data_IF_824957224635
#
_entry.id   IF_824957224635
#
_cell.length_a   1.000
_cell.length_b   1.000
_cell.length_c   1.000
_cell.angle_alpha   90.00
_cell.angle_beta   90.00
_cell.angle_gamma   90.00
#
_symmetry.space_group_name_H-M   'P 1'
#
loop_
_entity.id
_entity.type
_entity.pdbx_description
1 polymer ?
#
# COMPACT_ATOMS: atom_id res chain seq x y z
N UNK A 1 13.67 46.11 -38.27
CA UNK A 1 14.57 45.47 -36.93
C UNK A 1 13.45 45.31 -35.86
N UNK A 2 13.40 44.09 -36.02
CA UNK A 2 12.10 43.46 -35.32
C UNK A 2 12.59 42.48 -34.12
N UNK A 3 11.94 42.64 -32.77
CA UNK A 3 12.80 42.06 -31.91
C UNK A 3 12.12 40.58 -31.63
N UNK A 4 13.20 39.56 -31.26
CA UNK A 4 12.24 38.18 -31.37
C UNK A 4 11.66 38.07 -30.09
N UNK A 5 10.41 37.54 -29.88
CA UNK A 5 9.51 37.27 -28.68
C UNK A 5 10.15 35.88 -28.28
N UNK A 6 10.68 35.96 -27.18
CA UNK A 6 11.03 34.36 -26.13
C UNK A 6 9.72 33.88 -25.87
N UNK A 7 9.00 33.10 -27.01
CA UNK A 7 8.26 31.69 -26.32
C UNK A 7 9.18 30.68 -25.60
N UNK A 8 8.53 31.34 -23.59
CA UNK A 8 9.06 30.01 -22.96
C UNK A 8 7.63 28.79 -23.70
N UNK A 9 8.92 28.25 -24.04
CA UNK A 9 7.80 26.35 -23.89
C UNK A 9 7.72 26.01 -22.54
N UNK A 10 6.42 26.31 -22.51
CA UNK A 10 6.30 24.98 -21.12
C UNK A 10 6.10 23.57 -22.01
N UNK A 11 7.21 23.33 -21.91
CA UNK A 11 7.23 21.65 -21.90
C UNK A 11 6.41 21.03 -20.47
N UNK A 12 5.32 20.69 -20.54
CA UNK A 12 4.17 19.57 -19.65
C UNK A 12 4.67 18.71 -20.79
N UNK A 13 5.79 17.85 -19.97
CA UNK A 13 5.70 16.41 -20.37
C UNK A 13 4.59 15.28 -19.69
N UNK A 14 3.36 15.45 -20.26
CA UNK A 14 2.40 15.08 -20.28
C UNK A 14 1.95 13.98 -21.49
N UNK A 15 2.96 13.33 -21.99
CA UNK A 15 2.53 12.33 -23.36
C UNK A 15 3.45 11.47 -22.61
N UNK A 16 2.03 10.64 -21.38
CA UNK A 16 2.27 8.99 -21.43
C UNK A 16 1.90 8.10 -22.50
N UNK A 17 3.14 7.74 -23.43
CA UNK A 17 2.83 7.12 -24.47
C UNK A 17 2.28 5.44 -24.02
N UNK A 18 1.11 5.73 -24.47
CA UNK A 18 0.04 4.25 -24.22
C UNK A 18 0.61 3.52 -25.22
N UNK A 19 1.09 2.25 -25.07
CA UNK A 19 1.78 1.30 -25.61
C UNK A 19 0.55 0.26 -26.49
N UNK A 20 0.51 -0.30 -27.55
CA UNK A 20 -0.29 -1.10 -27.93
C UNK A 20 -0.57 -2.28 -27.48
N UNK A 21 0.71 -2.88 -26.68
CA UNK A 21 0.90 -4.09 -26.21
C UNK A 21 1.21 -4.10 -24.69
N UNK A 22 0.61 -4.56 -23.75
CA UNK A 22 0.98 -4.92 -22.11
C UNK A 22 1.89 -5.23 -22.21
N UNK A 23 2.79 -4.53 -21.28
CA UNK A 23 3.72 -5.37 -20.38
C UNK A 23 3.62 -6.12 -19.73
N UNK A 24 4.48 -7.01 -19.24
CA UNK A 24 4.11 -8.47 -18.30
C UNK A 24 3.34 -8.67 -17.11
N UNK A 25 2.99 -7.35 -16.56
CA UNK A 25 2.17 -7.19 -15.93
C UNK A 25 0.76 -6.42 -15.71
N UNK A 26 0.81 -6.33 -17.20
CA UNK A 26 -0.73 -6.18 -17.78
C UNK A 26 -0.86 -4.26 -18.15
N UNK A 27 -0.36 -3.36 -17.58
CA UNK A 27 0.19 -2.06 -17.93
C UNK A 27 0.27 -1.63 -19.39
N UNK A 28 -0.30 -0.92 -20.05
CA UNK A 28 -0.19 -0.38 -21.67
C UNK A 28 0.89 1.08 -21.17
N UNK A 29 0.87 1.71 -19.96
CA UNK A 29 1.92 3.23 -19.93
C UNK A 29 1.24 3.53 -18.25
N UNK A 30 1.93 4.34 -18.25
CA UNK A 30 2.06 5.37 -16.74
C UNK A 30 3.10 4.77 -15.88
N UNK A 31 2.80 5.24 -14.68
CA UNK A 31 3.75 5.03 -13.36
C UNK A 31 4.51 3.45 -13.03
N UNK A 32 3.55 2.84 -13.87
CA UNK A 32 3.41 1.40 -13.15
C UNK A 32 4.09 0.56 -14.40
N UNK A 33 3.95 1.13 -15.67
CA UNK A 33 4.72 0.31 -17.16
C UNK A 33 6.11 0.22 -16.58
N UNK A 34 6.69 -0.91 -16.85
CA UNK A 34 7.75 -1.73 -16.82
C UNK A 34 7.85 -2.15 -18.84
N UNK A 35 8.51 -1.09 -19.58
CA UNK A 35 8.77 -1.98 -20.79
C UNK A 35 10.28 -2.80 -20.43
N UNK A 36 11.37 -3.09 -19.77
CA UNK A 36 12.11 -3.50 -20.02
C UNK A 36 12.26 -5.44 -19.55
N UNK A 37 12.92 -5.90 -19.81
CA UNK A 37 12.78 -7.28 -19.55
C UNK A 37 13.76 -7.54 -18.40
N UNK A 38 12.87 -7.56 -17.38
CA UNK A 38 13.48 -7.92 -15.33
C UNK A 38 14.47 -9.16 -16.23
N UNK A 39 15.37 -9.49 -15.99
CA UNK A 39 16.90 -10.04 -15.96
C UNK A 39 15.82 -11.53 -15.12
N UNK A 40 15.58 -13.09 -16.53
CA UNK A 40 14.98 -13.87 -16.07
C UNK A 40 16.05 -14.86 -15.55
N UNK A 41 15.35 -15.41 -14.08
CA UNK A 41 15.86 -16.30 -13.27
C UNK A 41 16.02 -17.59 -14.35
N UNK A 42 16.89 -18.17 -13.55
CA UNK A 42 17.22 -19.63 -14.52
C UNK A 42 16.06 -20.80 -14.38
N UNK A 43 15.25 -20.65 -15.64
CA UNK A 43 14.11 -22.03 -15.41
C UNK A 43 14.10 -22.43 -13.90
N UNK A 44 14.78 -23.53 -13.88
CA UNK A 44 15.55 -24.69 -12.97
C UNK A 44 15.27 -23.81 -11.72
N UNK A 45 15.41 -22.84 -11.41
CA UNK A 45 14.97 -21.98 -9.97
C UNK A 45 13.82 -21.84 -9.78
N UNK A 46 13.38 -21.05 -11.19
CA UNK A 46 11.91 -20.70 -10.78
C UNK A 46 11.20 -22.16 -10.19
N UNK A 47 11.43 -23.20 -10.87
CA UNK A 47 10.32 -24.52 -10.91
C UNK A 47 10.38 -24.66 -9.55
N UNK A 48 12.06 -24.50 -9.13
CA UNK A 48 12.20 -25.14 -7.63
C UNK A 48 11.60 -24.30 -6.62
N UNK A 49 11.47 -22.95 -6.62
CA UNK A 49 10.56 -22.24 -5.71
C UNK A 49 9.50 -22.50 -5.63
N UNK A 50 9.07 -22.56 -7.25
CA UNK A 50 7.56 -22.91 -7.27
C UNK A 50 6.60 -24.26 -6.37
N UNK A 51 7.62 -25.20 -6.76
CA UNK A 51 7.19 -26.71 -5.85
C UNK A 51 7.14 -26.45 -4.65
N UNK A 52 8.43 -25.26 -3.60
CA UNK A 52 8.49 -25.23 -2.42
C UNK A 52 6.80 -24.43 -1.54
N UNK A 53 6.78 -23.43 -2.47
CA UNK A 53 5.66 -22.63 -2.43
C UNK A 53 4.04 -23.90 -2.95
N UNK A 54 3.91 -24.57 -3.41
CA UNK A 54 2.90 -25.60 -3.92
C UNK A 54 3.17 -26.86 -2.41
N UNK A 55 4.26 -27.54 -2.16
CA UNK A 55 4.17 -28.42 -1.43
C UNK A 55 3.29 -27.25 0.40
N UNK A 56 4.21 -25.99 0.28
CA UNK A 56 3.42 -25.03 1.19
C UNK A 56 1.90 -24.79 1.20
N UNK A 57 1.50 -24.78 0.27
CA UNK A 57 0.11 -24.13 -0.29
C UNK A 57 -1.10 -25.70 0.41
N UNK A 58 -0.36 -26.72 -0.03
CA UNK A 58 -1.08 -27.78 0.25
C UNK A 58 -1.23 -28.24 1.62
N UNK A 59 -0.45 -27.80 2.52
CA UNK A 59 -0.46 -28.65 3.44
C UNK A 59 -0.74 -26.95 4.63
N UNK A 60 -1.42 -26.19 4.24
CA UNK A 60 -1.04 -24.73 4.80
C UNK A 60 -1.17 -24.52 5.87
N UNK A 61 -2.35 -24.89 6.60
CA UNK A 61 -2.98 -24.99 7.81
C UNK A 61 -1.75 -25.66 9.14
N UNK A 62 -0.97 -26.81 8.68
CA UNK A 62 0.47 -26.91 9.17
C UNK A 62 1.39 -26.13 9.17
N UNK A 63 1.58 -25.26 8.05
CA UNK A 63 2.77 -24.46 7.65
C UNK A 63 2.48 -23.38 8.37
N UNK A 64 1.31 -22.67 8.52
CA UNK A 64 1.01 -21.55 9.23
C UNK A 64 0.97 -21.67 10.92
N UNK A 65 0.53 -23.12 11.35
CA UNK A 65 0.17 -23.12 13.05
C UNK A 65 1.67 -23.95 13.75
N UNK A 66 2.62 -24.42 12.78
CA UNK A 66 3.92 -25.18 13.30
C UNK A 66 5.00 -24.53 12.58
N UNK A 67 5.08 -24.03 11.23
CA UNK A 67 6.21 -23.57 10.38
C UNK A 67 6.30 -22.16 10.03
N UNK A 68 5.21 -21.43 10.75
CA UNK A 68 5.00 -20.00 10.57
C UNK A 68 6.59 -19.04 10.07
N UNK A 69 7.48 -19.47 10.87
CA UNK A 69 8.80 -18.80 10.53
C UNK A 69 9.19 -19.14 8.98
N UNK A 70 9.15 -20.03 8.22
CA UNK A 70 9.50 -21.01 7.00
C UNK A 70 8.08 -19.98 6.43
N UNK A 71 7.08 -19.62 6.45
CA UNK A 71 6.05 -18.99 5.50
C UNK A 71 6.59 -17.68 5.45
N UNK A 72 7.60 -16.90 6.57
CA UNK A 72 7.21 -15.61 6.97
C UNK A 72 8.66 -15.09 5.92
N UNK A 73 9.59 -16.76 6.15
CA UNK A 73 10.90 -16.03 5.48
C UNK A 73 11.04 -16.46 3.68
N UNK A 74 9.81 -17.23 3.32
CA UNK A 74 9.43 -17.16 2.00
C UNK A 74 8.35 -15.84 1.58
N UNK A 75 7.86 -15.40 1.92
CA UNK A 75 7.38 -14.09 1.68
C UNK A 75 8.43 -13.13 1.66
N UNK A 76 9.30 -13.17 2.68
CA UNK A 76 10.74 -12.16 2.68
C UNK A 76 11.69 -12.04 1.24
N UNK A 77 11.29 -13.77 0.84
CA UNK A 77 12.44 -13.82 -0.69
C UNK A 77 11.41 -13.53 -1.82
N UNK A 78 9.97 -13.71 -2.04
CA UNK A 78 9.74 -13.24 -2.88
C UNK A 78 8.60 -15.07 -3.06
N UNK A 79 7.33 -14.80 -3.52
CA UNK A 79 6.21 -15.31 -3.79
C UNK A 79 6.46 -15.49 -5.40
N UNK A 80 6.56 -16.74 -6.01
CA UNK A 80 6.46 -17.28 -7.22
C UNK A 80 5.20 -16.04 -7.95
N UNK A 81 5.18 -15.60 -9.26
CA UNK A 81 4.00 -15.08 -10.03
C UNK A 81 3.15 -15.67 -9.97
N UNK A 82 3.25 -16.49 -10.72
CA UNK A 82 1.94 -18.00 -10.89
C UNK A 82 1.05 -18.14 -9.22
N UNK A 83 1.99 -18.03 -8.68
CA UNK A 83 1.85 -18.84 -6.86
C UNK A 83 0.64 -17.43 -6.55
N UNK A 84 1.00 -16.20 -6.63
CA UNK A 84 0.50 -15.01 -5.50
C UNK A 84 -1.12 -14.91 -5.17
N UNK A 85 -2.08 -15.50 -6.72
CA UNK A 85 -3.00 -15.26 -6.75
C UNK A 85 -3.63 -16.61 -5.33
N UNK A 86 -3.06 -17.35 -5.60
CA UNK A 86 -3.55 -18.59 -4.21
C UNK A 86 -2.59 -18.27 -3.13
N UNK A 87 -1.71 -17.96 -3.31
CA UNK A 87 -0.65 -17.40 -1.57
C UNK A 87 -1.24 -16.01 -1.15
N UNK A 88 -1.93 -15.12 -1.40
CA UNK A 88 -2.34 -14.38 -1.24
C UNK A 88 -3.65 -14.58 -0.35
N UNK A 89 -4.51 -15.18 -1.37
CA UNK A 89 -6.07 -15.59 -0.56
C UNK A 89 -5.67 -16.27 0.56
N UNK A 90 -4.80 -17.18 0.61
CA UNK A 90 -4.59 -18.05 1.95
C UNK A 90 -4.07 -16.78 2.97
N UNK A 91 -3.23 -16.36 2.73
CA UNK A 91 -2.40 -15.31 3.71
C UNK A 91 -3.93 -14.50 4.48
N UNK A 92 -4.78 -13.60 3.41
CA UNK A 92 -5.65 -13.22 4.12
C UNK A 92 -6.88 -13.64 4.65
N UNK A 93 -7.00 -14.82 4.16
CA UNK A 93 -8.40 -15.70 4.69
C UNK A 93 -8.72 -16.99 5.29
N UNK A 94 -6.99 -16.92 6.07
CA UNK A 94 -7.05 -18.02 7.01
C UNK A 94 -7.50 -17.48 8.04
N UNK A 95 -8.04 -16.40 8.42
CA UNK A 95 -8.42 -15.98 10.04
C UNK A 95 -10.01 -15.20 9.31
N UNK A 96 -10.49 -14.88 8.08
CA UNK A 96 -11.59 -15.07 7.93
C UNK A 96 -12.59 -16.25 7.85
N UNK A 97 -13.02 -16.32 9.17
CA UNK A 97 -14.02 -17.54 8.93
C UNK A 97 -15.27 -17.82 8.49
N UNK A 98 -14.97 -17.74 6.61
CA UNK A 98 -15.86 -17.74 5.77
C UNK A 98 -16.35 -19.14 5.87
N UNK A 99 -16.50 -19.87 6.59
CA UNK A 99 -17.81 -21.16 6.61
C UNK A 99 -18.70 -20.65 7.49
N UNK A 100 -18.71 -19.83 7.84
CA UNK A 100 -19.79 -18.85 8.38
C UNK A 100 -20.69 -18.09 7.66
N UNK A 101 -20.13 -17.67 6.53
CA UNK A 101 -20.95 -17.40 5.43
C UNK A 101 -21.36 -18.29 4.29
N UNK A 102 -22.67 -18.10 3.84
CA UNK A 102 -23.01 -18.64 2.86
C UNK A 102 -22.39 -18.94 1.69
N UNK A 103 -22.32 -19.99 0.80
CA UNK A 103 -21.42 -20.03 -0.19
C UNK A 103 -21.93 -18.89 -1.61
N UNK A 104 -22.56 -17.94 -1.54
CA UNK A 104 -23.13 -17.29 -2.58
C UNK A 104 -22.94 -15.89 -1.56
N UNK A 105 -22.40 -15.57 -0.80
CA UNK A 105 -22.78 -13.91 0.10
C UNK A 105 -22.75 -13.14 -0.55
N UNK A 106 -20.90 -13.42 -1.52
CA UNK A 106 -20.94 -12.23 -2.31
C UNK A 106 -21.81 -11.82 -3.66
N UNK A 107 -22.28 -12.91 -4.49
CA UNK A 107 -23.58 -12.52 -5.31
C UNK A 107 -24.40 -11.64 -4.30
N UNK A 108 -25.22 -12.23 -3.24
CA UNK A 108 -26.12 -11.82 -2.52
C UNK A 108 -26.07 -10.43 -2.19
N UNK A 109 -24.58 -10.07 -1.90
CA UNK A 109 -24.26 -8.38 -1.36
C UNK A 109 -23.70 -7.52 -2.85
N UNK A 110 -23.61 -8.64 -4.20
CA UNK A 110 -24.26 -7.62 -5.45
C UNK A 110 -25.52 -7.65 -5.21
N UNK A 111 -26.72 -8.15 -5.40
CA UNK A 111 -27.87 -8.07 -5.82
C UNK A 111 -28.64 -7.05 -4.82
N UNK A 112 -27.79 -6.72 -3.45
CA UNK A 112 -28.89 -6.01 -3.04
C UNK A 112 -28.48 -4.37 -3.39
N UNK A 113 -29.13 -3.47 -2.63
CA UNK A 113 -29.25 -1.86 -2.87
C UNK A 113 -27.87 -1.79 -2.09
N UNK A 114 -26.74 -0.80 -2.61
CA UNK A 114 -26.17 -0.29 -1.87
C UNK A 114 -26.47 1.54 -1.49
N UNK A 115 -25.92 2.18 -0.52
CA UNK A 115 -26.05 3.09 -0.10
C UNK A 115 -25.73 4.37 -1.32
N UNK A 116 -26.97 4.67 -1.52
CA UNK A 116 -26.98 6.33 -3.09
C UNK A 116 -25.44 6.88 -2.88
N UNK A 117 -24.71 7.64 -1.73
CA UNK A 117 -23.61 8.12 -1.90
C UNK A 117 -22.94 7.19 -1.94
N UNK A 118 -22.24 6.16 -1.20
CA UNK A 118 -21.34 5.20 -1.49
C UNK A 118 -21.19 4.85 -3.01
N UNK A 119 -22.47 4.50 -3.68
CA UNK A 119 -22.51 4.09 -5.06
C UNK A 119 -21.72 5.32 -6.06
N UNK A 120 -22.41 6.39 -5.99
CA UNK A 120 -21.84 7.56 -6.41
C UNK A 120 -20.41 7.71 -6.00
N UNK A 121 -19.94 7.70 -5.24
CA UNK A 121 -18.60 8.00 -4.83
C UNK A 121 -17.59 6.87 -5.55
N UNK A 122 -17.82 5.69 -5.23
CA UNK A 122 -17.20 4.53 -5.97
C UNK A 122 -17.42 4.30 -7.51
N UNK A 123 -18.65 5.17 -8.19
CA UNK A 123 -18.57 5.24 -10.10
C UNK A 123 -17.65 6.70 -10.43
N UNK A 124 -17.53 7.53 -8.96
CA UNK A 124 -16.12 8.62 -9.35
C UNK A 124 -15.06 8.04 -9.51
N UNK A 125 -14.54 6.58 -8.90
CA UNK A 125 -13.58 6.55 -8.22
C UNK A 125 -12.37 5.09 -9.61
N UNK A 126 -13.64 4.30 -10.39
CA UNK A 126 -13.54 3.48 -11.23
C UNK A 126 -12.65 4.09 -12.28
N UNK A 127 -12.93 5.13 -12.80
CA UNK A 127 -11.78 5.23 -14.34
C UNK A 127 -10.31 5.79 -14.00
N UNK A 128 -10.28 6.28 -12.38
CA UNK A 128 -8.91 6.25 -11.83
C UNK A 128 -8.43 5.43 -11.21
N UNK A 129 -8.90 3.93 -11.24
CA UNK A 129 -7.63 3.21 -10.89
C UNK A 129 -7.15 2.19 -11.57
N UNK A 130 -6.06 2.16 -12.09
CA UNK A 130 -4.93 1.83 -12.88
C UNK A 130 -5.45 2.23 -14.55
N UNK A 131 -5.58 2.97 -14.54
CA UNK A 131 -6.29 3.46 -15.94
C UNK A 131 -5.82 2.91 -17.70
N UNK A 132 -4.15 2.52 -17.11
CA UNK A 132 -3.55 1.99 -18.05
C UNK A 132 -3.24 0.49 -18.27
N UNK A 133 -4.16 -0.25 -16.74
CA UNK A 133 -3.84 -1.92 -16.66
C UNK A 133 -5.05 -2.46 -17.68
N UNK A 134 -4.65 -3.41 -18.46
CA UNK A 134 -6.10 -4.14 -19.66
C UNK A 134 -6.91 -4.43 -18.59
N UNK A 135 -7.14 -4.83 -17.73
CA UNK A 135 -8.49 -5.19 -17.08
C UNK A 135 -9.26 -3.95 -16.68
N UNK A 136 -8.78 -2.67 -16.93
CA UNK A 136 -9.55 -1.66 -16.17
C UNK A 136 -9.26 -0.51 -17.27
N UNK A 137 -8.93 -0.42 -18.35
CA UNK A 137 -8.40 0.47 -19.66
C UNK A 137 -10.05 0.93 -20.19
N UNK A 138 -11.06 -0.12 -20.02
CA UNK A 138 -12.14 -0.58 -20.68
C UNK A 138 -13.15 0.21 -20.14
N UNK A 139 -13.30 1.14 -20.27
CA UNK A 139 -14.76 2.12 -19.26
C UNK A 139 -15.69 1.11 -19.78
N UNK A 140 -16.60 0.65 -18.43
CA UNK A 140 -17.64 0.08 -18.28
C UNK A 140 -17.27 -1.60 -18.70
N UNK A 141 -15.85 -1.71 -19.05
CA UNK A 141 -15.62 -3.20 -18.92
C UNK A 141 -15.38 -4.08 -18.03
N UNK A 142 -15.65 -5.35 -18.08
CA UNK A 142 -15.74 -6.52 -16.92
C UNK A 142 -14.59 -6.02 -15.60
N UNK A 143 -13.58 -5.04 -15.38
CA UNK A 143 -12.55 -4.93 -14.24
C UNK A 143 -13.54 -3.80 -13.85
N UNK A 144 -13.85 -2.46 -14.83
CA UNK A 144 -14.43 -1.56 -13.74
C UNK A 144 -15.73 -2.30 -12.88
N UNK A 145 -16.86 -3.41 -13.71
CA UNK A 145 -17.71 -3.67 -12.90
C UNK A 145 -17.53 -4.83 -12.16
N UNK A 146 -16.36 -5.27 -11.93
CA UNK A 146 -15.83 -6.29 -10.84
C UNK A 146 -15.35 -5.65 -9.81
N UNK A 147 -14.43 -4.71 -9.84
CA UNK A 147 -14.49 -3.23 -8.68
C UNK A 147 -15.42 -2.72 -8.23
N UNK A 148 -16.25 -2.57 -9.15
CA UNK A 148 -17.58 -1.67 -8.20
C UNK A 148 -18.58 -3.08 -7.53
N UNK A 149 -18.46 -4.31 -7.97
CA UNK A 149 -19.21 -5.00 -7.35
C UNK A 149 -18.42 -5.12 -5.74
N UNK A 150 -17.39 -5.46 -6.15
CA UNK A 150 -15.98 -5.69 -5.04
C UNK A 150 -15.93 -4.58 -3.47
N UNK A 151 -16.03 -3.22 -4.33
CA UNK A 151 -16.43 -2.10 -3.00
C UNK A 151 -17.81 -1.88 -3.02
N UNK A 152 -18.63 -2.33 -3.70
CA UNK A 152 -20.22 -1.90 -3.07
C UNK A 152 -20.48 -3.10 -2.05
N UNK A 153 -20.17 -3.79 -2.72
CA UNK A 153 -20.40 -5.60 -1.64
C UNK A 153 -19.72 -5.43 -0.14
N UNK A 154 -18.65 -4.64 -0.09
CA UNK A 154 -18.01 -4.64 1.03
C UNK A 154 -18.18 -3.21 2.04
N UNK A 155 -19.21 -2.14 1.09
CA UNK A 155 -19.95 -1.51 1.87
C UNK A 155 -21.09 -1.21 2.30
N UNK A 156 -21.83 -2.29 1.86
CA UNK A 156 -22.97 -2.94 2.51
C UNK A 156 -22.66 -4.17 3.60
N UNK A 157 -21.25 -4.64 3.50
CA UNK A 157 -21.28 -5.71 4.80
C UNK A 157 -20.38 -4.77 5.62
N UNK A 158 -19.87 -3.61 6.01
CA UNK A 158 -19.38 -2.86 6.72
C UNK A 158 -20.21 -1.80 6.88
N UNK A 159 -21.33 -1.27 6.93
CA UNK A 159 -21.75 0.08 7.04
C UNK A 159 -21.29 1.32 7.99
N UNK A 160 -20.24 0.39 8.59
CA UNK A 160 -20.09 1.43 9.91
C UNK A 160 -18.82 2.20 9.02
N UNK A 161 -18.09 1.73 8.58
CA UNK A 161 -17.51 2.23 8.05
C UNK A 161 -17.62 2.67 6.35
N UNK A 162 -18.06 2.17 5.52
CA UNK A 162 -18.77 1.89 4.54
C UNK A 162 -17.37 2.26 3.22
N UNK A 163 -17.63 3.08 2.04
CA UNK A 163 -16.74 3.51 1.20
C UNK A 163 -15.75 4.50 1.65
N UNK A 164 -14.19 4.41 1.46
CA UNK A 164 -13.53 5.22 1.62
C UNK A 164 -12.68 4.83 0.50
N UNK A 165 -12.69 6.11 -0.59
CA UNK A 165 -11.77 6.28 -1.68
C UNK A 165 -10.47 5.43 -1.78
N UNK A 166 -9.75 5.48 -0.51
CA UNK A 166 -8.27 4.46 -0.55
C UNK A 166 -8.57 3.02 -0.23
N UNK A 167 -9.75 2.86 -0.74
CA UNK A 167 -10.19 0.99 -1.05
C UNK A 167 -9.88 0.92 -2.54
N UNK A 168 -10.45 1.43 -3.06
CA UNK A 168 -10.61 1.36 -4.77
C UNK A 168 -9.14 0.82 -5.24
N UNK A 169 -7.89 1.51 -5.10
CA UNK A 169 -6.38 1.20 -5.29
C UNK A 169 -6.13 -0.40 -4.83
N UNK A 170 -6.45 -0.47 -3.76
CA UNK A 170 -6.53 -1.56 -2.57
C UNK A 170 -7.00 -3.00 -3.91
N UNK A 171 -8.44 -2.83 -3.98
CA UNK A 171 -9.60 -3.86 -4.90
C UNK A 171 -8.94 -3.90 -5.86
N UNK A 172 -8.90 -2.75 -6.63
CA UNK A 172 -8.38 -2.94 -8.45
C UNK A 172 -7.25 -3.69 -7.96
N UNK A 173 -5.80 -3.57 -7.35
CA UNK A 173 -4.95 -3.90 -7.28
C UNK A 173 -5.04 -5.88 -7.25
N UNK A 174 -6.19 -5.94 -5.86
CA UNK A 174 -6.36 -7.42 -6.04
C UNK A 174 -7.34 -8.34 -7.24
N UNK A 175 -7.80 -7.34 -7.77
CA UNK A 175 -8.58 -8.35 -8.90
C UNK A 175 -7.78 -8.55 -9.84
N UNK A 176 -6.40 -7.94 -9.99
CA UNK A 176 -5.55 -8.07 -11.32
C UNK A 176 -4.63 -9.85 -10.96
N UNK A 177 -5.04 -10.27 -9.55
CA UNK A 177 -4.56 -10.86 -9.16
C UNK A 177 -5.55 -12.42 -9.02
N UNK A 178 -6.51 -12.28 -8.46
CA UNK A 178 -7.51 -12.94 -8.35
C UNK A 178 -8.84 -12.76 -8.88
N UNK A 179 -9.98 -13.37 -9.31
CA UNK A 179 -11.49 -13.83 -9.38
C UNK A 179 -12.06 -11.97 -7.75
N UNK A 180 -13.12 -11.39 -8.85
CA UNK A 180 -14.01 -10.73 -7.69
C UNK A 180 -14.24 -11.56 -6.57
N UNK A 181 -15.40 -12.66 -6.13
CA UNK A 181 -15.24 -12.98 -4.74
C UNK A 181 -14.11 -12.95 -4.01
N UNK A 182 -12.71 -13.43 -4.16
CA UNK A 182 -11.64 -13.63 -3.65
C UNK A 182 -11.22 -12.31 -3.30
N UNK A 183 -11.23 -11.31 -4.34
CA UNK A 183 -10.78 -9.99 -3.78
C UNK A 183 -11.31 -9.57 -2.46
N UNK A 184 -12.97 -9.42 -2.76
CA UNK A 184 -13.97 -8.92 -1.94
C UNK A 184 -13.35 -9.53 -0.23
N UNK A 185 -12.94 -11.07 -0.89
CA UNK A 185 -12.55 -11.31 0.74
C UNK A 185 -10.97 -11.03 1.09
N UNK A 186 -10.58 -11.07 0.35
CA UNK A 186 -8.91 -10.43 0.78
C UNK A 186 -9.47 -8.46 0.94
N UNK A 187 -9.92 -8.11 0.37
CA UNK A 187 -10.19 -6.61 0.99
C UNK A 187 -10.58 -6.14 2.53
N UNK A 188 -12.06 -7.60 2.32
CA UNK A 188 -12.74 -7.42 3.91
C UNK A 188 -11.34 -7.58 5.21
N UNK A 189 -10.75 -8.50 4.82
CA UNK A 189 -9.75 -8.99 5.69
C UNK A 189 -8.77 -7.75 6.00
N UNK A 190 -8.45 -7.30 4.41
CA UNK A 190 -7.33 -5.73 4.60
C UNK A 190 -7.79 -4.79 5.39
N UNK A 191 -9.31 -4.72 5.42
CA UNK A 191 -9.66 -3.82 5.98
C UNK A 191 -10.09 -3.75 7.56
N UNK A 192 -11.10 -4.61 7.82
CA UNK A 192 -11.36 -5.08 9.04
C UNK A 192 -10.49 -5.64 10.21
N UNK A 193 -9.07 -6.16 9.62
CA UNK A 193 -8.37 -7.23 10.19
C UNK A 193 -6.72 -5.90 10.36
N UNK A 194 -6.54 -6.03 8.89
CA UNK A 194 -4.90 -5.42 8.95
C UNK A 194 -5.17 -3.96 9.65
N UNK A 195 -5.78 -3.11 8.72
CA UNK A 195 -6.15 -1.35 8.51
C UNK A 195 -7.42 -1.46 9.26
N UNK A 196 -8.00 -2.06 10.86
CA UNK A 196 -8.53 -1.84 11.31
C UNK A 196 -8.86 -0.32 11.89
N UNK A 197 -10.22 0.04 11.49
CA UNK A 197 -10.26 1.90 12.05
C UNK A 197 -9.43 2.78 11.57
N UNK A 198 -8.69 2.23 10.38
CA UNK A 198 -7.81 3.41 9.43
C UNK A 198 -8.79 3.77 8.35
N UNK A 199 -9.94 3.31 8.03
CA UNK A 199 -10.97 3.75 7.30
C UNK A 199 -12.48 5.01 7.85
N UNK A 200 -12.74 4.68 9.45
CA UNK A 200 -13.45 5.45 9.99
C UNK A 200 -13.32 6.96 9.54
N UNK A 201 -14.35 7.64 10.12
CA UNK A 201 -14.35 9.07 10.30
C UNK A 201 -13.39 9.34 11.19
N UNK A 202 -12.45 10.18 10.84
CA UNK A 202 -11.60 11.47 11.70
C UNK A 202 -10.18 10.36 11.31
N UNK A 203 -9.91 9.37 10.81
CA UNK A 203 -8.93 8.76 10.76
C UNK A 203 -8.06 8.27 11.95
N UNK A 204 -8.79 8.48 13.28
CA UNK A 204 -7.75 8.25 14.36
C UNK A 204 -6.70 6.91 15.01
N UNK A 205 -6.88 5.87 13.77
CA UNK A 205 -5.99 5.14 13.99
C UNK A 205 -4.62 5.57 13.56
N UNK A 206 -5.46 5.83 11.77
CA UNK A 206 -4.01 6.55 11.17
C UNK A 206 -3.09 7.06 11.55
N UNK A 207 -3.62 8.44 12.57
CA UNK A 207 -3.08 9.51 13.09
C UNK A 207 -2.47 8.83 14.32
N UNK A 208 -2.97 7.97 15.00
CA UNK A 208 -1.82 7.09 15.85
C UNK A 208 -0.59 6.95 15.23
N UNK A 209 -1.26 5.55 14.22
CA UNK A 209 0.21 4.99 13.78
C UNK A 209 1.20 6.59 12.87
N UNK A 210 0.57 7.15 12.53
CA UNK A 210 1.26 8.45 12.18
C UNK A 210 2.14 9.12 12.84
N UNK A 211 1.76 9.04 14.39
CA UNK A 211 2.42 9.94 15.83
C UNK A 211 3.79 8.37 16.34
N UNK A 212 3.29 7.47 16.16
CA UNK A 212 3.87 5.79 16.12
C UNK A 212 5.73 5.55 14.97
N UNK A 213 4.79 6.22 13.56
CA UNK A 213 5.76 6.69 12.27
C UNK A 213 6.78 7.50 12.94
N UNK A 214 6.46 8.96 13.45
CA UNK A 214 7.66 9.34 13.82
C UNK A 214 8.31 9.65 15.32
N UNK A 215 7.63 9.11 15.73
CA UNK A 215 8.52 8.35 17.25
C UNK A 215 9.51 7.43 16.79
N UNK A 216 9.22 6.39 15.95
CA UNK A 216 10.68 5.44 14.92
C UNK A 216 11.41 6.28 13.89
N UNK A 217 10.73 7.12 13.01
CA UNK A 217 11.90 8.38 12.50
C UNK A 217 13.02 9.20 13.35
N UNK A 218 12.56 9.33 14.60
CA UNK A 218 13.26 10.16 15.91
C UNK A 218 14.55 8.71 15.89
N UNK A 219 13.80 7.45 16.40
CA UNK A 219 14.72 6.48 16.80
C UNK A 219 15.63 6.09 15.47
N UNK A 220 15.69 5.85 14.32
CA UNK A 220 16.34 5.33 13.23
C UNK A 220 16.91 6.59 12.43
N UNK A 221 16.05 8.00 12.32
CA UNK A 221 16.75 8.74 11.46
C UNK A 221 16.35 10.25 12.67
N UNK A 222 17.42 10.23 13.50
CA UNK A 222 17.05 11.45 14.44
C UNK A 222 17.21 13.17 14.05
N UNK A 223 18.05 13.16 12.40
CA UNK A 223 18.20 14.52 11.96
C UNK A 223 17.19 14.68 11.25
N UNK A 224 16.53 13.85 10.87
CA UNK A 224 15.27 13.53 9.63
C UNK A 224 14.47 14.02 10.70
N UNK A 225 13.91 13.85 11.54
CA UNK A 225 12.90 13.98 12.52
C UNK A 225 13.20 15.27 13.09
N UNK A 226 14.12 15.83 13.69
CA UNK A 226 14.47 17.12 13.98
C UNK A 226 13.90 18.09 12.64
N UNK A 227 14.97 17.96 12.04
CA UNK A 227 14.32 18.79 10.67
C UNK A 227 12.80 18.57 10.44
N UNK A 228 11.99 17.46 9.93
CA UNK A 228 10.50 17.50 10.17
C UNK A 228 10.10 18.34 11.05
N UNK A 229 10.20 18.07 12.39
CA UNK A 229 9.76 18.75 13.65
C UNK A 229 9.89 20.45 13.45
N UNK A 230 11.06 20.94 13.15
CA UNK A 230 11.23 22.25 13.16
C UNK A 230 10.35 22.88 12.09
N UNK A 231 9.85 21.73 10.74
CA UNK A 231 9.42 22.73 9.74
C UNK A 231 7.68 22.11 9.97
N UNK A 232 7.60 21.89 11.06
CA UNK A 232 6.05 21.66 11.65
C UNK A 232 4.98 20.74 10.53
N UNK A 233 6.20 19.53 10.26
CA UNK A 233 5.83 18.28 9.06
C UNK A 233 5.32 17.73 10.36
N UNK A 234 4.35 17.02 9.84
CA UNK A 234 3.10 16.37 10.76
C UNK A 234 3.57 14.74 9.53
N UNK A 235 3.26 13.43 10.06
CA UNK A 235 3.18 12.20 9.21
C UNK A 235 2.16 12.13 8.28
N UNK A 236 0.76 12.73 8.80
CA UNK A 236 -0.50 12.92 7.85
C UNK A 236 -0.77 13.19 6.74
N UNK A 237 0.81 14.70 6.64
CA UNK A 237 0.70 15.24 5.73
C UNK A 237 1.30 14.56 4.41
N UNK A 238 1.75 13.14 4.57
CA UNK A 238 2.86 12.87 3.98
C UNK A 238 2.53 10.96 3.92
N UNK A 239 2.24 10.38 4.73
CA UNK A 239 1.87 8.86 4.77
C UNK A 239 0.18 8.58 4.76
N UNK A 240 -0.69 9.73 4.89
CA UNK A 240 -1.90 9.42 4.60
C UNK A 240 -2.64 8.58 3.48
N UNK A 241 -1.92 8.56 2.36
CA UNK A 241 -2.14 7.76 0.70
C UNK A 241 -1.09 6.40 0.93
N UNK A 242 0.31 6.28 1.81
CA UNK A 242 0.99 4.90 1.74
C UNK A 242 0.45 4.38 2.52
N UNK A 243 -0.21 4.97 3.74
CA UNK A 243 -0.96 3.66 4.40
C UNK A 243 -1.88 3.33 4.20
N UNK A 244 -3.37 4.33 3.63
CA UNK A 244 -4.71 3.63 3.39
C UNK A 244 -4.26 2.99 2.43
N UNK A 245 -3.93 3.04 1.56
CA UNK A 245 -3.65 2.34 -0.20
C UNK A 245 -2.79 1.23 0.07
N UNK A 246 -2.07 1.22 1.19
CA UNK A 246 -0.94 -0.03 1.19
C UNK A 246 0.32 0.13 0.42
N UNK A 247 0.65 1.51 0.04
CA UNK A 247 1.87 1.63 -1.03
C UNK A 247 1.34 1.92 -2.36
N UNK A 248 0.48 0.86 -2.75
CA UNK A 248 -0.42 0.21 -4.45
C UNK A 248 -0.19 1.83 -5.16
N UNK A 249 -0.44 3.37 -5.03
CA UNK A 249 0.09 4.40 -5.64
C UNK A 249 1.04 5.06 -5.25
N UNK A 250 2.29 4.27 -4.61
CA UNK A 250 3.57 4.97 -3.85
C UNK A 250 4.88 4.29 -4.76
N UNK A 251 4.82 3.25 -4.81
CA UNK A 251 5.81 2.13 -4.52
C UNK A 251 5.88 1.49 -6.65
N UNK A 252 6.93 1.41 -7.02
CA UNK A 252 7.00 0.40 -8.40
C UNK A 252 6.50 -0.47 -8.02
N UNK A 253 6.12 -1.38 -9.40
CA UNK A 253 5.30 -2.15 -9.50
C UNK A 253 6.14 -4.06 -8.60
N UNK A 254 7.44 -4.03 -8.90
CA UNK A 254 8.30 -5.12 -8.94
C UNK A 254 8.54 -4.75 -6.98
N UNK A 255 8.96 -3.81 -6.75
CA UNK A 255 8.85 -3.65 -4.98
C UNK A 255 7.77 -3.63 -4.18
N UNK A 256 6.19 -3.08 -5.17
CA UNK A 256 4.74 -3.16 -4.27
C UNK A 256 4.98 -4.70 -4.28
N UNK A 257 5.26 -5.71 -4.87
CA UNK A 257 4.53 -7.01 -4.88
C UNK A 257 5.28 -7.43 -3.85
N UNK A 258 6.69 -7.23 -3.57
CA UNK A 258 7.27 -7.42 -2.54
C UNK A 258 6.88 -7.10 -1.12
N UNK A 259 6.50 -5.96 -0.88
CA UNK A 259 6.04 -5.65 0.14
C UNK A 259 4.36 -6.00 -0.01
N UNK A 260 3.69 -6.57 -0.55
CA UNK A 260 2.55 -6.92 -0.40
C UNK A 260 2.78 -8.41 0.11
N UNK A 261 3.61 -9.22 -0.44
CA UNK A 261 4.04 -10.58 -0.13
C UNK A 261 4.12 -10.47 1.43
N UNK A 262 4.73 -9.78 1.74
CA UNK A 262 5.60 -9.38 3.42
C UNK A 262 4.23 -8.98 4.13
N UNK A 263 3.97 -7.84 4.22
CA UNK A 263 2.17 -7.61 4.50
C UNK A 263 1.51 -8.13 4.90
N UNK A 264 0.69 -8.98 3.67
CA UNK A 264 -0.04 -9.87 3.76
C UNK A 264 0.56 -10.99 4.77
N UNK A 265 1.47 -11.44 5.43
CA UNK A 265 1.76 -12.52 6.18
C UNK A 265 2.30 -12.30 7.55
N UNK A 266 2.75 -10.78 7.52
CA UNK A 266 3.46 -10.20 8.63
C UNK A 266 2.72 -8.94 9.32
N UNK A 267 1.39 -8.71 8.26
CA UNK A 267 0.72 -7.37 8.78
C UNK A 267 1.25 -6.18 9.17
N UNK A 268 0.20 -5.10 9.44
CA UNK A 268 1.25 -3.96 9.43
C UNK A 268 2.33 -3.40 9.83
N UNK A 269 2.82 -4.14 10.96
CA UNK A 269 4.25 -3.73 10.57
C UNK A 269 5.31 -3.78 9.80
N UNK A 270 4.49 -4.04 8.57
CA UNK A 270 5.29 -3.85 7.47
C UNK A 270 5.26 -2.57 6.62
N UNK A 271 4.44 -1.71 7.13
CA UNK A 271 3.82 -0.41 6.75
C UNK A 271 4.98 0.89 7.73
N UNK A 272 4.98 0.54 8.66
CA UNK A 272 6.01 1.29 9.47
C UNK A 272 7.69 1.16 9.21
N UNK A 273 8.06 -0.47 8.54
CA UNK A 273 9.28 -0.73 8.22
C UNK A 273 9.34 0.24 6.65
N UNK A 274 8.53 -0.08 5.72
CA UNK A 274 8.66 0.37 4.29
C UNK A 274 8.40 2.30 4.29
N UNK A 275 8.06 2.55 5.31
CA UNK A 275 7.25 4.08 5.83
C UNK A 275 9.25 4.72 6.30
N UNK A 276 9.77 3.94 7.14
CA UNK A 276 10.59 4.31 7.06
C UNK A 276 11.80 4.54 6.36
N UNK A 277 12.02 3.60 5.04
CA UNK A 277 12.74 3.33 4.26
C UNK A 277 12.82 3.92 3.70
N UNK A 278 11.19 5.28 3.08
CA UNK A 278 10.83 5.80 2.41
C UNK A 278 11.28 7.11 2.41
N UNK A 279 11.10 7.52 4.19
CA UNK A 279 11.46 8.76 4.50
C UNK A 279 12.40 8.97 4.70
N UNK A 280 13.93 8.18 4.95
CA UNK A 280 15.15 7.93 4.56
C UNK A 280 15.65 7.74 3.32
N UNK A 281 15.18 7.39 2.25
CA UNK A 281 15.71 7.39 0.77
C UNK A 281 14.96 8.91 0.14
N UNK A 282 14.28 9.36 0.31
CA UNK A 282 13.80 10.91 0.20
C UNK A 282 14.37 11.95 0.64
N UNK A 283 14.92 11.67 1.51
CA UNK A 283 15.94 12.96 2.35
C UNK A 283 17.13 12.59 2.63
N UNK A 284 17.75 11.63 1.79
CA UNK A 284 19.25 11.09 1.15
C UNK A 284 19.71 10.50 2.64
N UNK A 285 19.04 9.54 3.13
CA UNK A 285 19.68 8.68 3.83
C UNK A 285 19.63 8.92 5.41
N UNK A 286 19.76 7.70 6.50
CA UNK A 286 19.73 8.04 7.82
C UNK A 286 21.42 8.79 8.34
N UNK A 287 22.45 8.81 7.34
CA UNK A 287 23.50 9.35 7.94
C UNK A 287 23.39 11.22 7.66
N UNK A 288 22.79 11.87 6.85
CA UNK A 288 22.84 13.05 6.63
C UNK A 288 22.63 13.94 7.57
N UNK A 289 23.72 14.68 7.74
CA UNK A 289 23.92 15.58 8.28
C UNK A 289 22.66 16.69 8.35
N UNK A 290 22.11 17.54 9.79
CA UNK A 290 20.69 18.11 9.60
C UNK A 290 21.65 19.34 9.17
N UNK A 291 22.84 20.08 8.89
CA UNK A 291 22.99 21.20 7.92
C UNK A 291 22.96 20.40 6.18
N UNK A 292 23.39 19.89 5.63
CA UNK A 292 23.12 19.10 4.50
C UNK A 292 21.22 19.32 4.15
N UNK A 293 20.22 18.32 4.83
CA UNK A 293 19.00 18.31 4.84
C UNK A 293 18.54 19.75 4.65
N UNK A 294 19.12 20.70 5.49
CA UNK A 294 18.21 22.54 5.64
C UNK A 294 18.82 23.13 4.54
N UNK A 295 20.03 22.49 3.54
CA UNK A 295 20.43 22.90 2.20
C UNK A 295 19.89 22.14 1.40
N UNK A 296 19.28 21.20 1.68
CA UNK A 296 18.65 20.74 0.02
C UNK A 296 17.48 20.59 0.76
N UNK A 297 16.66 20.70 1.05
CA UNK A 297 15.10 21.23 1.65
C UNK A 297 14.61 22.57 2.15
N UNK A 298 14.86 23.45 2.24
CA UNK A 298 14.85 24.76 3.04
C UNK A 298 13.70 24.93 3.54
N UNK A 299 12.69 24.59 3.06
CA UNK A 299 11.15 25.07 3.44
C UNK A 299 10.73 23.68 3.25
N UNK A 300 8.92 23.85 4.19
CA UNK A 300 8.18 22.41 4.12
C UNK A 300 7.86 22.10 2.99
N UNK A 301 7.75 23.08 1.55
CA UNK A 301 7.40 22.80 0.78
C UNK A 301 8.32 21.78 -0.07
N UNK A 302 9.47 21.80 -0.02
CA UNK A 302 10.23 20.64 -0.82
C UNK A 302 10.41 19.99 -0.08
N UNK A 303 10.54 19.60 1.48
CA UNK A 303 9.82 18.95 2.09
C UNK A 303 9.41 17.30 1.97
N UNK A 304 7.99 18.38 1.64
CA UNK A 304 6.83 17.06 1.62
C UNK A 304 6.74 17.04 -0.03
N UNK A 305 7.35 17.51 -1.12
CA UNK A 305 7.50 17.68 -2.28
C UNK A 305 8.55 15.82 -2.31
N UNK A 306 9.12 16.29 -1.77
CA UNK A 306 10.37 14.84 -1.85
C UNK A 306 10.08 13.86 -0.77
N UNK A 307 9.13 14.04 -0.18
CA UNK A 307 8.48 12.98 0.53
C UNK A 307 7.54 12.64 -0.29
N UNK A 308 6.53 13.16 -0.90
CA UNK A 308 5.45 12.78 -1.85
C UNK A 308 5.77 11.66 -2.94
N UNK A 309 6.65 12.37 -3.74
CA UNK A 309 7.59 11.92 -4.80
C UNK A 309 8.61 11.41 -4.31
N UNK A 310 8.95 9.99 -4.39
CA UNK A 310 9.85 9.47 -4.24
C UNK A 310 10.62 8.84 -5.51
N UNK A 311 12.11 9.34 -5.76
CA UNK A 311 12.45 9.22 -6.63
C UNK A 311 12.63 7.12 -7.25
N UNK A 312 12.19 6.81 -8.60
CA UNK A 312 11.70 5.46 -8.84
C UNK A 312 13.07 4.71 -8.73
N UNK A 313 14.41 5.69 -9.17
CA UNK A 313 15.51 4.45 -8.96
C UNK A 313 16.44 4.30 -7.60
N UNK A 314 15.79 4.97 -6.84
CA UNK A 314 15.72 4.59 -5.17
C UNK A 314 14.99 3.32 -4.83
N UNK A 315 14.01 3.30 -5.65
CA UNK A 315 13.04 2.35 -5.19
C UNK A 315 13.03 0.89 -6.27
N UNK A 316 14.24 0.46 -6.69
CA UNK A 316 14.42 -0.96 -7.27
C UNK A 316 14.07 -1.87 -6.62
N UNK A 317 13.44 -3.00 -6.76
CA UNK A 317 12.86 -3.86 -6.14
C UNK A 317 13.97 -4.42 -5.10
N UNK A 318 15.52 -4.66 -5.00
CA UNK A 318 16.14 -5.84 -4.51
C UNK A 318 17.17 -4.74 -3.99
N UNK A 319 17.09 -3.35 -3.80
CA UNK A 319 17.94 -2.32 -2.94
C UNK A 319 16.93 -2.08 -2.19
N UNK A 320 15.66 -2.00 -2.78
CA UNK A 320 14.56 -1.16 -1.73
C UNK A 320 14.50 -2.42 -0.97
N UNK A 321 13.60 -3.73 -1.21
CA UNK A 321 13.17 -4.79 -0.37
C UNK A 321 14.54 -5.06 0.48
N UNK A 322 15.88 -4.69 0.26
CA UNK A 322 17.08 -5.38 1.15
C UNK A 322 16.92 -4.17 2.51
N UNK A 323 16.90 -2.95 2.21
CA UNK A 323 16.53 -1.86 2.93
C UNK A 323 15.41 -1.97 3.94
N UNK A 324 14.04 -2.71 3.44
CA UNK A 324 12.80 -2.55 4.44
C UNK A 324 13.25 -3.89 5.41
N UNK A 325 14.13 -5.06 4.58
CA UNK A 325 14.19 -6.48 5.72
C UNK A 325 15.68 -5.74 6.89
N UNK A 326 15.95 -5.03 6.75
CA UNK A 326 17.48 -4.40 8.00
C UNK A 326 16.68 -3.63 8.68
N UNK A 327 15.75 -3.27 8.68
CA UNK A 327 14.97 -2.61 9.44
C UNK A 327 14.42 -3.61 10.64
N UNK A 328 14.62 -3.75 11.95
CA UNK A 328 14.86 -4.61 12.84
C UNK A 328 13.80 -3.70 13.85
N UNK A 329 12.22 -4.29 13.87
CA UNK A 329 11.04 -3.41 14.15
C UNK A 329 10.38 -4.52 14.97
N UNK A 330 10.79 -5.08 16.31
CA UNK A 330 10.01 -6.17 16.52
C UNK A 330 8.75 -5.79 17.48
N UNK A 331 7.74 -6.84 17.17
CA UNK A 331 6.29 -6.30 17.44
C UNK A 331 6.11 -5.95 18.95
N UNK A 332 7.00 -6.21 20.14
CA UNK A 332 6.86 -5.60 21.54
C UNK A 332 7.45 -4.46 21.45
N UNK A 333 8.00 -3.82 20.56
CA UNK A 333 8.46 -2.33 20.98
C UNK A 333 6.96 -1.74 19.59
N UNK A 334 6.81 -2.27 18.76
CA UNK A 334 5.22 -1.24 18.23
C UNK A 334 4.46 -1.76 19.03
N UNK A 335 3.79 -2.69 20.05
CA UNK A 335 2.90 -2.25 21.03
C UNK A 335 3.01 -1.66 22.01
N UNK A 336 4.25 -1.26 22.15
CA UNK A 336 4.82 -0.14 23.27
C UNK A 336 4.61 0.93 22.82
N UNK A 337 5.13 1.42 21.81
CA UNK A 337 4.73 2.65 21.27
C UNK A 337 3.42 2.98 20.59
N UNK A 338 2.63 1.86 20.11
CA UNK A 338 1.20 1.91 20.16
C UNK A 338 0.35 2.45 21.55
N UNK A 339 0.89 1.75 22.63
CA UNK A 339 -0.30 2.15 23.86
C UNK A 339 0.38 3.57 24.40
N UNK A 340 1.57 3.69 24.16
CA UNK A 340 2.13 5.07 24.78
C UNK A 340 1.27 6.10 23.74
N UNK A 341 1.27 6.18 22.57
CA UNK A 341 0.88 7.08 21.62
C UNK A 341 -0.83 7.04 22.15
N UNK A 342 -1.02 6.11 22.13
CA UNK A 342 -2.97 6.11 22.63
C UNK A 342 -3.09 6.73 24.26
N UNK A 343 -2.15 6.50 24.89
CA UNK A 343 -2.74 6.99 26.36
C UNK A 343 -2.43 8.95 26.03
N UNK A 344 -1.36 9.01 25.13
CA UNK A 344 -0.17 10.41 25.33
C UNK A 344 -2.17 11.33 24.51
N UNK A 345 -2.54 10.89 23.35
CA UNK A 345 -3.72 11.04 22.64
C UNK A 345 -5.22 11.67 23.61
N UNK A 346 -5.77 10.56 24.68
CA UNK A 346 -6.50 10.20 25.52
C UNK A 346 -6.16 11.59 26.07
N UNK A 347 -4.90 11.92 26.84
CA UNK A 347 -4.55 13.07 28.10
C UNK A 347 -4.72 14.07 27.58
N UNK A 348 -4.68 14.42 25.88
CA UNK A 348 -4.67 15.75 25.15
C UNK A 348 -6.33 15.87 25.05
N UNK A 349 -7.13 14.68 24.98
CA UNK A 349 -8.40 15.10 24.69
C UNK A 349 -8.91 15.60 25.83
N UNK A 350 -8.69 15.22 27.10
CA UNK A 350 -9.52 14.89 28.09
C UNK A 350 -8.97 16.76 28.96
N UNK A 351 -7.72 16.89 28.62
CA UNK A 351 -6.60 18.31 28.87
C UNK A 351 -7.59 19.55 28.04
N UNK A 352 -8.03 19.38 26.96
CA UNK A 352 -8.85 19.98 25.96
C UNK A 352 -10.41 20.41 26.50
N UNK A 353 -10.79 19.60 26.83
CA UNK A 353 -12.38 19.22 27.53
C UNK A 353 -12.53 19.87 28.56
N UNK A 354 -11.22 19.63 29.21
CA UNK A 354 -11.34 20.14 31.11
C UNK A 354 -10.88 22.15 30.96
N UNK A 355 -10.88 22.30 29.73
CA UNK A 355 -10.31 24.17 29.20
C UNK A 355 -11.27 24.25 28.99
N UNK A 356 -12.27 23.85 28.17
CA UNK A 356 -13.71 24.53 27.48
C UNK A 356 -14.30 24.22 28.26
#
# INVERSE_FOLDING_TARGET
>A
MSLPSSEHSDEDDDRSVVSTVADRNGFLGGSQYSPDPQPNLPRTLILKREQKWINMIRDWSQYMNTNYKKVRERCRKGIPPSLRPKAWELLCTEKQNRKHFNRNYFDDLCAQEGNPKWIEDIKKDLHRQFPYHEIFIKEGGFGQTDLFNVLKAYSIKNPTVGYCQAQAPIAAFLLMYMPAENAFWCLVNICDEYLKGYYSQGMETLQIDGDMLFAFVKKFAPNIYKHLKKQKIEPILYMTEWFLCVFTRTLPWPALLRVWDMFLCEGPSVLFKVGLVLIGLCMGGEAKSASALKKQYPTMYETLEALRNPPAHLLEENFFVKKVLQINLPTKEIDKEHEKQRKKRIAQQNGNNARK
#
